data_IF_886791756558
#
_entry.id   IF_886791756558
#
_cell.length_a   1.000
_cell.length_b   1.000
_cell.length_c   1.000
_cell.angle_alpha   90.00
_cell.angle_beta   90.00
_cell.angle_gamma   90.00
#
_symmetry.space_group_name_H-M   'P 1'
#
loop_
_entity.id
_entity.type
_entity.pdbx_description
1 polymer ?
#
# COMPACT_ATOMS: atom_id res chain seq x y z
N UNK A 1 20.67 23.56 35.27
CA UNK A 1 21.32 22.28 34.69
C UNK A 1 19.82 21.51 34.68
N UNK A 2 19.02 21.30 35.76
CA UNK A 2 17.86 20.50 36.32
C UNK A 2 16.74 20.70 35.15
N UNK A 3 16.80 22.23 34.87
CA UNK A 3 15.59 21.79 33.92
C UNK A 3 15.95 21.41 32.51
N UNK A 4 16.84 21.85 31.81
CA UNK A 4 17.48 21.43 30.03
C UNK A 4 17.28 19.85 30.35
N UNK A 5 17.96 19.24 31.39
CA UNK A 5 18.07 17.67 31.41
C UNK A 5 16.15 17.13 31.46
N UNK A 6 15.63 17.79 31.96
CA UNK A 6 14.15 17.65 32.14
C UNK A 6 13.28 17.77 30.87
N UNK A 7 13.29 18.92 30.20
CA UNK A 7 12.99 18.71 28.67
C UNK A 7 13.71 18.12 28.27
N UNK A 8 15.10 17.59 28.11
CA UNK A 8 15.71 16.68 27.05
C UNK A 8 14.88 14.92 27.36
N UNK A 9 14.54 14.81 28.40
CA UNK A 9 14.62 13.05 29.17
C UNK A 9 13.19 13.16 28.31
N UNK A 10 12.38 14.54 28.50
CA UNK A 10 10.99 14.46 28.15
C UNK A 10 11.16 14.36 26.71
N UNK A 11 11.64 14.89 25.95
CA UNK A 11 11.74 14.81 24.23
C UNK A 11 12.30 13.80 23.77
N UNK A 12 12.91 12.65 24.60
CA UNK A 12 13.54 11.37 24.16
C UNK A 12 12.31 10.74 24.80
N UNK A 13 11.26 10.85 25.87
CA UNK A 13 10.38 10.00 25.68
C UNK A 13 9.60 10.48 24.66
N UNK A 14 9.47 11.30 24.47
CA UNK A 14 8.41 11.48 23.08
C UNK A 14 8.74 10.78 21.71
N UNK A 15 10.16 10.95 21.78
CA UNK A 15 11.06 10.56 20.38
C UNK A 15 10.66 8.43 20.20
N UNK A 16 11.11 7.76 21.75
CA UNK A 16 10.87 6.47 21.90
C UNK A 16 9.60 6.04 21.75
N UNK A 17 8.28 7.16 22.42
CA UNK A 17 6.27 6.59 22.11
C UNK A 17 6.61 6.71 20.29
N UNK A 18 6.81 7.41 20.07
CA UNK A 18 6.73 7.54 18.49
C UNK A 18 7.53 6.36 17.02
N UNK A 19 8.53 5.48 18.07
CA UNK A 19 9.03 5.19 17.31
C UNK A 19 8.42 3.19 17.74
N UNK A 20 7.66 3.39 18.88
CA UNK A 20 6.56 2.42 19.52
C UNK A 20 5.33 2.07 18.79
N UNK A 21 5.25 3.30 17.78
CA UNK A 21 3.79 3.45 16.92
C UNK A 21 4.29 2.14 15.83
N UNK A 22 3.96 0.69 16.10
CA UNK A 22 3.68 0.10 15.17
C UNK A 22 2.91 0.32 14.08
N UNK A 23 3.40 0.64 13.21
CA UNK A 23 2.50 1.52 11.66
C UNK A 23 2.14 0.12 11.09
N UNK A 24 1.22 -0.74 11.63
CA UNK A 24 -0.10 -1.49 10.81
C UNK A 24 -0.32 -1.23 9.98
N UNK A 25 -0.02 -2.01 8.42
CA UNK A 25 -1.03 -1.43 7.57
C UNK A 25 -2.02 -1.98 7.57
N UNK A 26 -3.13 -0.71 6.62
CA UNK A 26 -4.24 -1.54 7.13
C UNK A 26 -4.79 -2.61 6.00
N UNK A 27 -5.80 -3.28 6.02
CA UNK A 27 -5.83 -4.61 4.88
C UNK A 27 -7.39 -4.45 5.16
N UNK A 28 -8.49 -4.76 3.93
CA UNK A 28 -9.49 -5.08 4.20
C UNK A 28 -10.18 -4.96 2.55
N UNK A 29 -11.01 -5.73 2.80
CA UNK A 29 -12.24 -6.06 1.39
C UNK A 29 -13.14 -4.77 1.43
N UNK A 30 -12.99 -3.99 -0.04
CA UNK A 30 -13.43 -2.77 -0.54
C UNK A 30 -14.76 -3.00 -1.45
N UNK A 31 -15.46 -2.37 -1.32
CA UNK A 31 -16.63 -2.56 -2.20
C UNK A 31 -16.01 -2.20 -3.75
N UNK A 32 -17.27 -2.54 -4.93
CA UNK A 32 -16.42 -1.89 -6.26
C UNK A 32 -16.29 -0.56 -6.35
N UNK A 33 -17.53 0.21 -5.54
CA UNK A 33 -17.16 1.97 -5.85
C UNK A 33 -16.05 2.44 -5.11
N UNK A 34 -16.06 1.57 -4.02
CA UNK A 34 -14.57 2.47 -2.99
C UNK A 34 -13.24 1.93 -3.73
N UNK A 35 -13.14 1.06 -4.40
CA UNK A 35 -12.00 0.71 -5.28
C UNK A 35 -12.09 1.54 -6.35
N UNK A 36 -12.75 1.89 -7.09
CA UNK A 36 -13.41 3.15 -8.09
C UNK A 36 -12.66 4.67 -7.96
N UNK A 37 -13.74 5.02 -6.72
CA UNK A 37 -12.77 6.05 -6.18
C UNK A 37 -11.63 6.03 -5.43
N UNK A 38 -11.01 4.95 -4.82
CA UNK A 38 -10.03 5.23 -4.37
C UNK A 38 -8.35 5.43 -5.62
N UNK A 39 -8.96 4.45 -6.77
CA UNK A 39 -7.84 4.44 -7.56
C UNK A 39 -7.74 5.50 -8.52
N UNK A 40 -9.06 6.70 -9.01
CA UNK A 40 -9.39 7.86 -9.12
C UNK A 40 -8.48 8.76 -8.27
N UNK A 41 -8.44 8.46 -7.16
CA UNK A 41 -7.64 10.10 -6.40
C UNK A 41 -6.50 9.03 -5.70
N UNK A 42 -5.74 8.05 -6.87
CA UNK A 42 -4.72 7.75 -6.43
C UNK A 42 -3.86 7.54 -5.40
N UNK A 43 -5.02 6.54 -4.38
CA UNK A 43 -4.42 5.99 -3.18
C UNK A 43 -3.42 5.14 -3.13
N UNK A 44 -2.71 5.50 -2.23
CA UNK A 44 -1.50 4.50 -1.83
C UNK A 44 -1.42 3.42 -1.39
N UNK A 45 -2.51 2.58 -2.18
CA UNK A 45 -2.61 1.51 -1.79
C UNK A 45 -2.54 0.22 -2.84
N UNK A 46 -2.53 -1.36 -2.74
CA UNK A 46 -2.41 -1.73 -3.40
C UNK A 46 -3.86 -2.50 -3.27
N UNK A 47 -4.56 -2.88 -4.90
CA UNK A 47 -5.80 -3.58 -5.11
C UNK A 47 -5.80 -5.35 -5.29
N UNK A 48 -5.87 -6.03 -4.50
CA UNK A 48 -5.87 -7.56 -5.56
C UNK A 48 -7.40 -7.78 -5.61
N UNK A 49 -7.42 -8.18 -6.50
CA UNK A 49 -8.56 -8.78 -7.16
C UNK A 49 -8.77 -10.30 -7.42
N UNK A 50 -9.85 -10.71 -6.24
CA UNK A 50 -9.75 -12.50 -6.54
C UNK A 50 -11.79 -12.80 -6.87
N UNK A 51 -11.65 -12.73 -8.14
CA UNK A 51 -13.36 -12.82 -8.80
C UNK A 51 -14.27 -11.43 -8.60
N UNK A 52 -15.02 -11.46 -7.48
CA UNK A 52 -15.79 -10.12 -6.88
C UNK A 52 -15.23 -9.76 -5.79
N UNK A 53 -14.41 -10.38 -4.91
CA UNK A 53 -13.70 -9.73 -3.98
C UNK A 53 -12.73 -9.17 -4.33
N UNK A 54 -12.47 -7.86 -3.70
CA UNK A 54 -11.46 -6.70 -3.97
C UNK A 54 -10.94 -6.90 -2.47
N UNK A 55 -9.61 -6.82 -2.05
CA UNK A 55 -8.81 -6.45 -0.95
C UNK A 55 -7.90 -5.33 -1.28
N UNK A 56 -7.90 -4.30 0.11
CA UNK A 56 -7.20 -2.80 -0.58
C UNK A 56 -6.00 -3.12 1.18
N UNK A 57 -4.37 -3.19 0.36
CA UNK A 57 -3.70 -2.89 1.10
C UNK A 57 -3.39 -1.34 0.94
N UNK A 58 -3.30 -1.10 1.82
CA UNK A 58 -2.76 0.74 2.38
C UNK A 58 -1.76 0.56 3.63
N UNK A 59 -0.40 1.02 2.71
CA UNK A 59 0.65 0.88 3.56
C UNK A 59 0.65 2.24 4.44
N UNK A 60 0.76 2.52 5.75
CA UNK A 60 1.04 3.14 6.72
C UNK A 60 1.85 4.17 6.56
N UNK A 61 2.93 4.21 5.87
CA UNK A 61 3.14 5.04 5.38
C UNK A 61 4.25 5.07 3.80
N UNK A 62 4.85 5.99 3.72
CA UNK A 62 5.39 5.70 2.18
C UNK A 62 7.10 5.21 2.19
N UNK A 63 7.53 5.38 3.41
CA UNK A 63 8.68 5.22 4.14
C UNK A 63 8.65 3.66 4.63
N UNK A 64 7.37 3.05 4.98
CA UNK A 64 7.14 1.76 5.69
C UNK A 64 6.88 0.78 4.76
N UNK A 65 6.12 1.08 3.27
CA UNK A 65 5.95 0.57 2.36
C UNK A 65 6.27 -0.88 1.84
N UNK A 66 7.52 -0.11 1.07
CA UNK A 66 8.02 -1.84 0.81
C UNK A 66 7.80 -3.24 1.81
N UNK A 67 8.27 -2.39 3.01
CA UNK A 67 8.32 -4.11 4.02
C UNK A 67 6.97 -4.45 4.25
N UNK A 68 6.13 -3.26 4.42
CA UNK A 68 4.86 -3.71 5.20
C UNK A 68 3.83 -4.60 3.55
N UNK A 69 4.39 -4.26 1.98
CA UNK A 69 3.64 -4.36 0.97
C UNK A 69 4.39 -6.10 0.85
N UNK A 70 5.35 -6.15 0.74
CA UNK A 70 6.46 -7.29 1.12
C UNK A 70 5.72 -8.82 2.23
N UNK A 71 4.98 -8.23 3.73
CA UNK A 71 4.58 -8.96 4.26
C UNK A 71 3.31 -9.16 4.69
N UNK A 72 2.83 -8.08 4.03
CA UNK A 72 1.01 -8.01 4.04
C UNK A 72 0.56 -9.14 2.51
N UNK A 73 1.26 -8.80 1.35
CA UNK A 73 0.73 -9.21 0.19
C UNK A 73 0.90 -10.95 0.05
N UNK A 74 -0.65 -11.50 0.13
CA UNK A 74 -0.53 -13.05 -0.53
C UNK A 74 0.95 -13.80 -1.21
N UNK A 75 1.34 -14.81 -1.13
CA UNK A 75 2.42 -15.74 -2.05
C UNK A 75 1.19 -15.67 -3.41
N UNK A 76 1.93 -16.65 -4.14
CA UNK A 76 1.85 -16.67 -5.46
C UNK A 76 0.93 -16.06 -6.38
N UNK A 77 0.31 -16.06 -7.74
CA UNK A 77 0.06 -15.13 -8.67
C UNK A 77 -1.15 -14.61 -8.30
N UNK A 78 -1.19 -13.30 -8.56
CA UNK A 78 -2.23 -12.33 -8.30
C UNK A 78 -2.39 -11.38 -9.10
N UNK A 79 -3.66 -11.01 -10.03
CA UNK A 79 -3.95 -9.45 -10.38
C UNK A 79 -3.82 -8.37 -9.17
N UNK A 80 -3.15 -7.47 -9.71
CA UNK A 80 -2.75 -6.40 -8.59
C UNK A 80 -2.88 -5.41 -9.36
N UNK A 81 -3.66 -4.26 -8.56
CA UNK A 81 -4.10 -3.06 -9.58
C UNK A 81 -4.16 -1.83 -8.62
N UNK A 82 -3.28 -0.57 -9.16
CA UNK A 82 -2.92 0.45 -8.74
C UNK A 82 -3.53 1.70 -9.84
N UNK A 83 -3.88 2.80 -8.62
CA UNK A 83 -3.97 4.00 -9.38
C UNK A 83 -3.14 4.72 -9.31
N UNK A 84 -1.49 4.78 -8.59
CA UNK A 84 -0.84 5.51 -7.82
C UNK A 84 0.65 5.26 -8.76
N UNK A 85 1.15 5.96 -9.05
CA UNK A 85 1.98 6.04 -9.67
C UNK A 85 3.40 5.30 -8.56
N UNK A 86 3.58 5.79 -7.73
CA UNK A 86 4.61 5.15 -6.53
C UNK A 86 4.43 3.75 -6.54
N UNK A 87 3.19 3.46 -6.19
CA UNK A 87 2.87 1.87 -6.08
C UNK A 87 2.82 1.14 -7.40
N UNK A 88 2.78 1.39 -8.36
CA UNK A 88 3.25 1.16 -9.87
C UNK A 88 4.63 0.64 -10.12
N UNK A 89 5.66 2.16 -9.50
CA UNK A 89 7.05 1.80 -9.65
C UNK A 89 7.39 0.41 -8.28
N UNK A 90 6.60 0.41 -7.15
CA UNK A 90 7.11 -0.55 -6.00
C UNK A 90 6.63 -1.81 -6.92
N UNK A 91 5.73 -1.67 -7.58
CA UNK A 91 5.23 -3.70 -8.12
C UNK A 91 6.14 -3.81 -9.11
N UNK A 92 6.67 -3.05 -9.81
CA UNK A 92 7.43 -3.23 -11.16
C UNK A 92 8.88 -3.44 -10.44
N UNK A 93 9.44 -3.19 -9.77
CA UNK A 93 10.61 -3.14 -8.76
C UNK A 93 10.71 -4.71 -7.73
N UNK A 94 9.99 -4.89 -7.59
CA UNK A 94 9.64 -5.53 -6.18
C UNK A 94 9.04 -7.21 -6.85
N UNK A 95 8.43 -7.28 -8.10
CA UNK A 95 7.80 -8.88 -8.16
C UNK A 95 7.54 -8.99 -9.79
N UNK A 96 7.77 -10.18 -10.20
CA UNK A 96 7.37 -10.77 -11.22
C UNK A 96 6.16 -10.54 -11.73
N UNK A 97 5.50 -10.32 -12.53
CA UNK A 97 4.14 -10.47 -13.87
C UNK A 97 4.61 -10.45 -14.82
N UNK A 98 3.43 -11.11 -15.63
CA UNK A 98 3.51 -11.37 -17.18
C UNK A 98 2.84 -10.38 -18.08
N UNK A 99 1.85 -9.66 -17.88
CA UNK A 99 2.03 -8.40 -17.95
C UNK A 99 1.28 -7.31 -17.04
N UNK A 100 1.99 -5.75 -17.64
CA UNK A 100 1.48 -4.54 -17.14
C UNK A 100 0.49 -3.75 -18.02
N UNK A 101 -0.69 -3.72 -17.74
CA UNK A 101 -1.25 -2.50 -18.31
C UNK A 101 -1.59 -1.40 -18.02
N UNK A 102 -1.26 -0.46 -19.11
CA UNK A 102 -1.21 0.86 -18.23
C UNK A 102 -2.89 1.58 -18.82
N UNK A 103 -3.43 1.21 -18.12
CA UNK A 103 -5.21 1.85 -18.07
C UNK A 103 -6.19 0.79 -18.14
N UNK A 104 -5.55 -0.09 -17.69
CA UNK A 104 -6.91 -1.83 -17.53
C UNK A 104 -8.34 -0.70 -16.98
N UNK A 105 -9.20 -0.58 -17.72
CA UNK A 105 -10.41 -0.37 -17.28
C UNK A 105 -11.03 -1.41 -15.81
N UNK A 106 -11.29 -0.68 -14.87
CA UNK A 106 -12.15 -1.25 -13.87
C UNK A 106 -13.76 -0.71 -13.80
N UNK A 107 -13.82 -0.70 -14.46
CA UNK A 107 -15.72 -0.18 -14.65
C UNK A 107 -15.49 1.78 -14.03
N UNK A 108 -17.21 2.12 -14.27
CA UNK A 108 -17.20 3.54 -14.00
C UNK A 108 -16.22 4.59 -14.75
N UNK A 109 -15.63 4.01 -15.81
CA UNK A 109 -14.88 5.05 -16.77
C UNK A 109 -13.54 5.59 -15.53
N UNK A 110 -13.32 4.43 -14.95
CA UNK A 110 -11.72 4.66 -13.99
C UNK A 110 -10.70 4.08 -14.60
N UNK A 111 -9.47 4.53 -14.91
CA UNK A 111 -8.20 3.75 -15.35
C UNK A 111 -7.52 3.27 -14.28
N UNK A 112 -6.69 1.85 -14.58
CA UNK A 112 -5.66 1.38 -13.32
C UNK A 112 -4.61 0.59 -14.05
N UNK A 113 -3.36 1.11 -13.34
CA UNK A 113 -1.97 0.16 -13.78
C UNK A 113 -2.64 -1.16 -13.22
N UNK A 114 -2.72 -2.17 -14.00
CA UNK A 114 -2.93 -3.77 -13.83
C UNK A 114 -1.52 -4.53 -13.95
N UNK A 115 -1.23 -5.08 -13.05
CA UNK A 115 -0.16 -6.12 -13.05
C UNK A 115 -0.74 -7.96 -13.15
N UNK A 116 -0.78 -8.45 -14.26
CA UNK A 116 -1.21 -9.76 -14.32
C UNK A 116 -0.44 -10.73 -13.65
N UNK A 117 -0.87 -11.83 -13.07
CA UNK A 117 0.26 -13.02 -12.25
C UNK A 117 1.25 -12.42 -11.58
N UNK A 118 1.13 -11.06 -10.87
CA UNK A 118 1.87 -10.79 -10.16
C UNK A 118 2.22 -11.63 -8.85
N UNK A 119 3.45 -11.61 -8.71
CA UNK A 119 3.89 -12.18 -7.28
C UNK A 119 5.03 -11.32 -7.01
N UNK A 120 5.21 -11.56 -5.57
CA UNK A 120 6.36 -11.33 -4.58
C UNK A 120 8.08 -12.09 -5.56
N UNK A 121 9.12 -11.04 -5.03
CA UNK A 121 10.26 -11.51 -5.13
C UNK A 121 10.97 -11.90 -3.84
#
# INVERSE_FOLDING_TARGET
>A
MKRAVKVMVLVLTLMLAMSSMSFAMWTGTVSQSDFQNYVKSAKFAIFVKRGSTITMYEASSPSSAAGEFRSALPSGRLDVYTGNIAVRDYLEEYGYYDVRRDGEDIGGGVRAYHFTEWEKM
#
